data_IF_258990702634
#
_entry.id   IF_258990702634
#
_cell.length_a   1.000
_cell.length_b   1.000
_cell.length_c   1.000
_cell.angle_alpha   90.00
_cell.angle_beta   90.00
_cell.angle_gamma   90.00
#
_symmetry.space_group_name_H-M   'P 1'
#
loop_
_entity.id
_entity.type
_entity.pdbx_description
1 polymer ?
#
# COMPACT_ATOMS: atom_id res chain seq x y z
N UNK A 1 -20.86 -66.97 37.69
CA UNK A 1 -20.45 -66.97 36.31
C UNK A 1 -19.31 -64.85 35.85
N UNK A 2 -18.84 -64.06 36.46
CA UNK A 2 -17.20 -65.09 36.80
C UNK A 2 -16.64 -63.69 37.85
N UNK A 3 -16.19 -64.19 38.84
CA UNK A 3 -14.82 -63.19 39.28
C UNK A 3 -14.31 -62.37 39.00
N UNK A 4 -13.96 -61.38 39.51
CA UNK A 4 -13.23 -60.73 40.60
C UNK A 4 -11.66 -60.88 40.26
N UNK A 5 -11.04 -59.52 40.70
CA UNK A 5 -10.08 -59.26 41.26
C UNK A 5 -8.24 -59.16 40.71
N UNK A 6 -7.42 -58.38 40.80
CA UNK A 6 -6.33 -57.80 41.14
C UNK A 6 -5.47 -58.06 39.85
N UNK A 7 -3.91 -57.32 40.02
CA UNK A 7 -3.01 -56.37 40.40
C UNK A 7 -1.97 -55.56 39.20
N UNK A 8 -2.13 -54.82 39.01
CA UNK A 8 -0.76 -54.17 39.80
C UNK A 8 0.78 -54.66 39.55
N UNK A 9 1.92 -53.51 39.18
CA UNK A 9 3.22 -53.32 39.31
C UNK A 9 3.80 -53.33 38.21
N UNK A 10 5.13 -53.00 37.69
CA UNK A 10 5.79 -51.32 38.06
C UNK A 10 7.40 -52.02 38.25
N UNK A 11 8.20 -50.79 37.84
CA UNK A 11 9.48 -50.82 37.51
C UNK A 11 10.10 -51.33 36.37
N UNK A 12 11.00 -50.32 35.54
CA UNK A 12 12.10 -49.44 36.12
C UNK A 12 13.39 -50.36 35.76
N UNK A 13 14.17 -50.09 34.84
CA UNK A 13 15.31 -49.85 34.58
C UNK A 13 16.43 -48.53 33.85
N UNK A 14 17.34 -47.85 34.42
CA UNK A 14 17.83 -47.12 33.91
C UNK A 14 19.11 -47.52 33.81
N UNK A 15 19.87 -47.29 32.61
CA UNK A 15 21.10 -47.30 33.17
C UNK A 15 22.05 -45.59 31.81
N UNK A 16 22.59 -44.90 32.67
CA UNK A 16 23.31 -43.70 32.06
C UNK A 16 24.47 -43.72 31.04
N UNK A 17 24.59 -42.73 30.41
CA UNK A 17 26.56 -42.03 30.31
C UNK A 17 26.09 -40.52 29.30
N UNK A 18 26.47 -39.11 29.64
CA UNK A 18 27.27 -38.90 30.59
C UNK A 18 28.45 -38.95 29.03
N UNK A 19 28.97 -37.78 28.67
CA UNK A 19 28.90 -36.04 28.67
C UNK A 19 29.49 -35.94 26.90
N UNK A 20 29.94 -34.63 27.22
CA UNK A 20 30.38 -33.52 26.89
C UNK A 20 29.84 -32.50 26.08
N UNK A 21 29.94 -31.57 26.92
CA UNK A 21 30.10 -29.88 25.98
C UNK A 21 30.94 -29.39 25.54
N UNK A 22 31.03 -29.29 23.97
CA UNK A 22 31.93 -28.09 23.71
C UNK A 22 31.85 -27.24 22.54
N UNK A 23 31.31 -26.51 22.16
CA UNK A 23 32.39 -25.84 20.75
C UNK A 23 32.82 -24.18 21.46
N UNK A 24 33.93 -23.68 21.48
CA UNK A 24 34.04 -23.08 19.92
C UNK A 24 35.55 -22.63 19.40
N UNK A 25 35.87 -22.72 18.32
CA UNK A 25 36.78 -22.18 17.92
C UNK A 25 37.08 -21.77 16.24
N UNK A 26 37.23 -19.94 16.01
CA UNK A 26 38.09 -20.06 15.14
C UNK A 26 39.03 -18.58 16.19
N UNK A 27 39.81 -17.85 15.51
CA UNK A 27 40.18 -17.91 14.25
C UNK A 27 41.62 -18.31 13.99
N UNK A 28 42.53 -17.79 12.98
CA UNK A 28 43.46 -16.75 12.53
C UNK A 28 44.31 -17.34 11.35
N UNK A 29 44.44 -15.94 10.67
CA UNK A 29 45.80 -15.42 9.87
C UNK A 29 46.23 -15.92 8.36
N UNK A 30 46.16 -15.44 7.38
CA UNK A 30 46.97 -15.07 6.46
C UNK A 30 48.49 -15.11 6.65
N UNK A 31 49.23 -14.70 5.38
CA UNK A 31 49.64 -15.11 3.88
C UNK A 31 50.81 -15.62 3.69
N UNK A 32 51.42 -15.82 2.85
CA UNK A 32 52.68 -15.43 2.37
C UNK A 32 52.47 -14.81 0.65
N UNK A 33 53.44 -13.44 1.40
CA UNK A 33 53.91 -12.48 -0.02
C UNK A 33 54.85 -12.87 -0.34
N UNK A 34 55.17 -12.20 -1.56
CA UNK A 34 56.99 -11.75 -2.80
C UNK A 34 57.84 -12.84 -2.81
N UNK A 35 58.27 -12.85 -4.29
CA UNK A 35 59.24 -12.99 -5.06
C UNK A 35 59.08 -11.80 -6.05
N UNK A 36 59.59 -10.72 -6.26
CA UNK A 36 60.12 -9.66 -6.62
C UNK A 36 60.92 -10.17 -8.37
N UNK A 37 60.36 -9.68 -9.53
CA UNK A 37 61.63 -8.02 -9.60
C UNK A 37 60.78 -7.17 -10.88
N UNK A 38 61.69 -5.85 -10.61
CA UNK A 38 62.10 -4.18 -11.34
C UNK A 38 61.10 -3.88 -12.71
N UNK A 39 60.26 -2.96 -11.53
CA UNK A 39 60.27 -1.75 -12.34
C UNK A 39 61.44 -1.41 -13.69
N UNK A 40 60.17 -0.48 -14.27
CA UNK A 40 60.53 1.02 -14.65
C UNK A 40 59.69 1.88 -15.03
N UNK A 41 59.36 3.23 -14.87
CA UNK A 41 59.01 4.49 -14.54
C UNK A 41 59.06 4.62 -16.40
N UNK A 42 58.05 5.26 -16.49
CA UNK A 42 57.74 6.74 -16.79
C UNK A 42 56.64 7.37 -17.47
N UNK A 43 55.75 8.66 -17.20
CA UNK A 43 54.96 9.39 -17.40
C UNK A 43 53.53 9.41 -17.97
N UNK A 44 52.85 10.18 -17.20
CA UNK A 44 51.16 10.53 -17.12
C UNK A 44 51.38 11.83 -18.18
N UNK A 45 50.79 12.18 -19.10
CA UNK A 45 49.22 12.54 -18.02
C UNK A 45 47.94 12.49 -19.23
N UNK A 46 46.88 12.53 -18.03
CA UNK A 46 45.22 12.25 -18.26
C UNK A 46 44.63 14.01 -19.38
N UNK A 47 43.42 13.83 -19.14
CA UNK A 47 42.34 13.27 -19.74
C UNK A 47 41.74 13.80 -21.07
N UNK A 48 41.26 12.87 -21.77
CA UNK A 48 39.96 14.16 -22.59
C UNK A 48 38.84 12.77 -22.97
N UNK A 49 37.62 13.72 -21.97
CA UNK A 49 36.37 13.50 -22.33
C UNK A 49 35.83 12.35 -23.29
N UNK A 50 35.36 11.27 -23.01
CA UNK A 50 34.31 10.55 -23.29
C UNK A 50 32.74 11.38 -23.22
N UNK A 51 32.72 11.22 -24.29
CA UNK A 51 30.85 11.96 -24.61
C UNK A 51 29.82 11.09 -24.58
N UNK A 52 29.17 11.45 -23.35
CA UNK A 52 27.85 10.39 -23.10
C UNK A 52 26.80 10.68 -23.65
N UNK A 53 26.79 9.46 -24.66
CA UNK A 53 25.48 9.19 -25.82
C UNK A 53 24.44 9.05 -24.63
N UNK A 54 23.79 10.57 -24.18
CA UNK A 54 22.10 10.07 -23.85
C UNK A 54 21.34 9.21 -25.16
N UNK A 55 21.39 8.26 -24.84
CA UNK A 55 20.53 7.26 -25.01
C UNK A 55 18.92 7.77 -24.55
N UNK A 56 18.47 8.52 -25.66
CA UNK A 56 17.21 8.56 -25.89
C UNK A 56 16.36 6.94 -25.61
N UNK A 57 16.20 6.36 -24.62
CA UNK A 57 15.06 5.32 -24.34
C UNK A 57 13.78 6.23 -25.23
N UNK A 58 13.44 5.55 -26.67
CA UNK A 58 12.17 5.39 -27.56
C UNK A 58 11.42 4.84 -26.69
N UNK A 59 10.22 5.23 -26.24
CA UNK A 59 9.57 5.14 -25.43
C UNK A 59 8.25 4.19 -26.64
N UNK A 60 8.46 2.97 -26.32
CA UNK A 60 7.62 2.02 -27.32
C UNK A 60 6.15 2.31 -26.55
N UNK A 61 5.47 2.94 -27.81
CA UNK A 61 3.58 2.79 -27.62
C UNK A 61 3.44 1.68 -27.20
N UNK A 62 3.34 1.62 -25.60
CA UNK A 62 2.70 0.19 -25.52
C UNK A 62 1.26 -0.01 -26.15
N UNK A 63 1.42 -1.18 -27.29
CA UNK A 63 -0.24 -1.39 -27.75
C UNK A 63 -1.37 -1.16 -26.62
N UNK A 64 -1.91 -0.45 -26.00
CA UNK A 64 -2.93 -0.63 -25.00
C UNK A 64 -3.84 -2.24 -25.68
N UNK A 65 -3.56 -3.28 -24.30
CA UNK A 65 -3.74 -4.35 -24.29
C UNK A 65 -5.01 -4.31 -24.25
N UNK A 66 -6.11 -5.44 -24.60
CA UNK A 66 -7.91 -4.92 -25.11
C UNK A 66 -8.04 -4.91 -22.51
N UNK A 67 -8.94 -4.49 -22.60
CA UNK A 67 -8.94 -4.74 -21.14
C UNK A 67 -9.24 -6.50 -21.11
N UNK A 68 -8.44 -6.58 -19.53
CA UNK A 68 -8.68 -8.31 -19.39
C UNK A 68 -10.06 -8.38 -18.56
N UNK A 69 -10.94 -9.12 -18.43
CA UNK A 69 -11.88 -9.77 -18.01
C UNK A 69 -11.73 -10.12 -16.46
N UNK A 70 -12.26 -9.46 -15.23
CA UNK A 70 -11.94 -9.66 -13.84
C UNK A 70 -12.32 -10.81 -13.62
N UNK A 71 -13.62 -11.58 -14.11
CA UNK A 71 -14.00 -13.01 -14.56
C UNK A 71 -13.17 -14.08 -14.53
N UNK A 72 -12.28 -13.65 -15.48
CA UNK A 72 -11.80 -15.20 -16.34
C UNK A 72 -9.93 -14.45 -16.14
N UNK A 73 -9.80 -13.47 -15.85
CA UNK A 73 -8.14 -13.36 -15.31
C UNK A 73 -8.26 -12.14 -14.57
N UNK A 74 -8.45 -12.51 -13.17
CA UNK A 74 -8.76 -11.09 -12.15
C UNK A 74 -7.13 -10.67 -11.75
N UNK A 75 -5.89 -11.55 -11.68
CA UNK A 75 -4.70 -10.39 -11.43
C UNK A 75 -4.38 -9.60 -12.72
N UNK A 76 -4.62 -10.37 -14.00
CA UNK A 76 -4.06 -9.91 -14.98
C UNK A 76 -5.25 -8.31 -15.24
N UNK A 77 -6.02 -8.49 -15.25
CA UNK A 77 -7.01 -7.18 -15.09
C UNK A 77 -6.66 -6.10 -14.32
N UNK A 78 -6.62 -6.24 -12.83
CA UNK A 78 -5.79 -5.74 -11.84
C UNK A 78 -4.62 -5.06 -12.13
N UNK A 79 -3.78 -5.87 -12.70
CA UNK A 79 -2.74 -5.65 -13.62
C UNK A 79 -2.47 -4.20 -14.41
N UNK A 80 -3.87 -3.80 -14.92
CA UNK A 80 -4.34 -2.64 -15.68
C UNK A 80 -4.42 -1.62 -15.36
N UNK A 81 -5.23 -1.84 -13.72
CA UNK A 81 -5.56 -1.02 -12.65
C UNK A 81 -4.89 0.28 -12.31
N UNK A 82 -4.88 1.60 -12.16
CA UNK A 82 -3.71 2.38 -11.22
C UNK A 82 -3.92 2.10 -9.96
N UNK A 83 -2.74 2.52 -8.81
CA UNK A 83 -2.52 1.72 -7.91
C UNK A 83 -3.69 1.91 -6.79
N UNK A 84 -4.46 3.39 -6.83
CA UNK A 84 -5.25 3.51 -6.01
C UNK A 84 -6.79 2.90 -6.29
N UNK A 85 -6.73 2.30 -7.33
CA UNK A 85 -7.99 1.64 -7.67
C UNK A 85 -7.65 0.21 -7.09
N UNK A 86 -6.36 -0.81 -7.39
CA UNK A 86 -6.13 -1.88 -7.00
C UNK A 86 -6.08 -1.69 -5.20
N UNK A 87 -6.54 -0.80 -4.51
CA UNK A 87 -6.16 -0.50 -3.12
C UNK A 87 -7.87 -0.70 -2.63
N UNK A 88 -8.17 0.03 -3.43
CA UNK A 88 -9.74 -0.31 -3.35
C UNK A 88 -10.17 -1.65 -3.62
N UNK A 89 -10.28 -2.34 -4.45
CA UNK A 89 -10.27 -3.82 -4.56
C UNK A 89 -9.55 -4.50 -3.70
N UNK A 90 -8.44 -4.31 -3.39
CA UNK A 90 -7.98 -5.19 -2.56
C UNK A 90 -8.46 -5.08 -0.61
N UNK A 91 -9.35 -4.00 -0.36
CA UNK A 91 -10.70 -3.61 0.84
C UNK A 91 -11.48 -4.57 0.54
N UNK A 92 -11.96 -4.22 -0.86
CA UNK A 92 -13.54 -5.27 -1.16
C UNK A 92 -13.28 -6.59 -0.96
N UNK A 93 -12.39 -7.04 -1.68
CA UNK A 93 -11.68 -8.41 -1.37
C UNK A 93 -11.97 -8.64 -0.05
N UNK A 94 -11.10 -8.19 0.96
CA UNK A 94 -10.91 -8.49 2.20
C UNK A 94 -11.90 -8.62 3.22
N UNK A 95 -12.91 -7.32 3.16
CA UNK A 95 -13.97 -7.05 3.60
C UNK A 95 -15.19 -8.57 3.45
N UNK A 96 -15.14 -8.60 2.21
CA UNK A 96 -15.98 -9.36 1.38
C UNK A 96 -15.74 -11.15 2.65
N UNK A 97 -14.29 -11.28 2.39
CA UNK A 97 -13.74 -12.56 2.65
C UNK A 97 -14.12 -12.39 4.70
N UNK A 98 -13.82 -11.32 4.94
CA UNK A 98 -14.17 -11.56 6.80
C UNK A 98 -15.79 -11.61 6.59
N UNK A 99 -16.36 -10.95 6.19
CA UNK A 99 -17.56 -10.83 6.15
C UNK A 99 -18.67 -12.32 6.12
N UNK A 100 -18.20 -12.93 4.80
CA UNK A 100 -18.16 -14.26 4.51
C UNK A 100 -17.66 -15.33 5.92
N UNK A 101 -16.42 -15.17 6.16
CA UNK A 101 -15.88 -16.16 7.06
C UNK A 101 -16.36 -15.91 8.63
N UNK A 102 -16.22 -14.86 8.72
CA UNK A 102 -16.62 -14.35 10.41
C UNK A 102 -17.98 -14.25 10.19
N UNK A 103 -19.15 -14.75 10.80
CA UNK A 103 -20.23 -14.38 11.42
C UNK A 103 -19.92 -13.21 12.08
N UNK A 104 -19.19 -13.15 13.54
CA UNK A 104 -19.36 -12.31 14.32
C UNK A 104 -19.00 -11.17 13.90
N UNK A 105 -19.43 -10.17 13.77
CA UNK A 105 -18.89 -8.39 13.76
C UNK A 105 -17.98 -8.47 14.66
N UNK A 106 -17.99 -9.21 16.03
CA UNK A 106 -17.26 -8.31 16.92
C UNK A 106 -15.88 -9.31 17.08
N UNK A 107 -15.87 -10.03 16.11
CA UNK A 107 -14.51 -10.92 15.93
C UNK A 107 -14.08 -10.45 14.98
N UNK A 108 -14.71 -9.29 13.94
CA UNK A 108 -14.06 -9.34 12.32
C UNK A 108 -12.59 -8.03 13.39
N UNK A 109 -11.50 -8.85 12.47
CA UNK A 109 -10.46 -7.19 12.97
C UNK A 109 -10.69 -6.19 11.53
N UNK A 110 -10.17 -5.15 12.32
CA UNK A 110 -10.31 -3.81 11.15
C UNK A 110 -9.27 -4.33 10.12
N UNK A 111 -9.58 -3.71 9.21
CA UNK A 111 -9.20 -3.70 7.44
C UNK A 111 -8.21 -2.89 8.05
N UNK A 112 -6.95 -3.17 7.22
CA UNK A 112 -5.76 -2.19 7.13
C UNK A 112 -6.48 -1.38 5.98
N UNK A 113 -5.51 0.28 6.41
CA UNK A 113 -5.27 1.06 5.58
C UNK A 113 -6.20 2.46 5.59
N UNK A 114 -6.45 3.46 5.05
CA UNK A 114 -7.30 4.36 5.38
C UNK A 114 -8.56 4.18 4.32
N UNK A 115 -9.41 4.98 4.32
CA UNK A 115 -10.38 5.57 3.71
C UNK A 115 -10.29 4.09 2.73
N UNK A 116 -11.01 2.68 3.32
CA UNK A 116 -11.40 1.69 2.37
C UNK A 116 -10.41 1.22 1.11
N UNK A 117 -8.41 2.12 1.48
CA UNK A 117 -7.67 1.53 0.53
C UNK A 117 -6.58 0.97 0.89
N UNK A 118 -6.28 -0.49 0.93
CA UNK A 118 -5.45 -1.59 1.25
C UNK A 118 -4.53 -1.75 -0.01
N UNK A 119 -3.11 -1.51 0.37
CA UNK A 119 -2.12 -1.86 -0.24
C UNK A 119 -1.91 -3.09 -0.84
N UNK A 120 -1.13 -3.70 -1.76
CA UNK A 120 -0.67 -4.94 -1.64
C UNK A 120 -0.11 -5.31 -0.37
N UNK A 121 0.60 -4.85 0.32
CA UNK A 121 1.52 -4.99 1.70
C UNK A 121 0.88 -5.58 2.54
N UNK A 122 -0.22 -4.52 2.40
CA UNK A 122 -1.15 -4.46 3.81
C UNK A 122 -2.54 -5.65 3.74
N UNK A 123 -2.57 -5.55 2.45
CA UNK A 123 -3.27 -7.13 2.16
C UNK A 123 -2.86 -8.66 2.28
N UNK A 124 -1.58 -8.87 1.90
CA UNK A 124 -0.96 -10.02 2.18
C UNK A 124 -0.36 -9.87 3.85
N UNK A 125 0.14 -8.52 4.51
CA UNK A 125 -0.02 -8.90 6.01
C UNK A 125 -1.06 -9.18 6.71
N UNK A 126 -2.55 -8.72 6.37
CA UNK A 126 -3.21 -9.42 6.76
C UNK A 126 -3.93 -10.43 6.86
N UNK A 127 -3.05 -11.22 5.62
CA UNK A 127 -3.42 -12.94 5.76
C UNK A 127 -2.43 -13.60 6.28
N UNK A 128 -1.17 -12.98 6.97
CA UNK A 128 0.04 -13.51 6.99
C UNK A 128 -0.10 -14.54 7.75
N UNK A 129 -1.13 -14.49 8.96
CA UNK A 129 -0.93 -15.14 10.11
C UNK A 129 -2.00 -16.59 9.50
N UNK A 130 -2.60 -16.61 8.54
CA UNK A 130 -3.63 -17.53 8.20
C UNK A 130 -4.48 -17.95 8.41
N UNK A 131 -5.03 -16.95 9.30
CA UNK A 131 -5.97 -17.37 10.44
C UNK A 131 -7.65 -16.91 9.47
N UNK A 132 -8.00 -15.76 8.67
CA UNK A 132 -8.81 -15.29 8.02
C UNK A 132 -9.07 -16.54 6.43
N UNK A 133 -7.81 -16.69 6.64
CA UNK A 133 -7.54 -17.87 5.27
C UNK A 133 -8.15 -19.72 5.56
N UNK A 134 -7.93 -20.10 6.60
CA UNK A 134 -8.18 -20.90 6.87
C UNK A 134 -9.73 -20.80 7.60
N UNK A 135 -9.96 -19.59 7.85
CA UNK A 135 -11.77 -19.40 7.88
C UNK A 135 -12.22 -19.60 6.75
N UNK A 136 -12.14 -19.20 6.22
CA UNK A 136 -12.53 -19.24 4.79
C UNK A 136 -12.63 -20.61 3.75
N UNK A 137 -11.45 -21.12 4.05
CA UNK A 137 -11.68 -22.75 3.83
C UNK A 137 -12.53 -23.43 4.46
N UNK A 138 -12.53 -22.87 6.18
CA UNK A 138 -13.66 -23.95 6.75
C UNK A 138 -14.99 -23.56 6.54
N UNK A 139 -15.09 -22.44 6.23
CA UNK A 139 -16.63 -21.83 5.73
C UNK A 139 -17.09 -22.36 4.46
N UNK A 140 -15.84 -22.86 3.66
CA UNK A 140 -16.12 -23.48 1.88
C UNK A 140 -16.22 -24.64 2.40
N UNK A 141 -16.79 -25.80 3.73
CA UNK A 141 -16.51 -26.97 3.89
C UNK A 141 -15.30 -27.86 4.13
N UNK A 142 -14.17 -27.47 4.50
CA UNK A 142 -12.98 -27.65 4.55
C UNK A 142 -13.21 -28.29 5.84
N UNK A 143 -12.24 -29.18 5.89
CA UNK A 143 -12.33 -30.13 7.15
C UNK A 143 -10.91 -29.70 7.86
N UNK A 144 -11.07 -28.34 8.50
CA UNK A 144 -10.00 -27.98 9.21
C UNK A 144 -10.22 -27.92 10.91
N UNK A 145 -9.20 -29.43 11.24
CA UNK A 145 -9.65 -29.64 12.64
C UNK A 145 -9.42 -28.57 13.96
N UNK A 146 -8.42 -27.35 13.46
CA UNK A 146 -7.76 -26.40 14.77
C UNK A 146 -7.39 -25.68 13.24
N UNK A 147 -7.97 -23.97 13.99
CA UNK A 147 -7.57 -22.99 13.51
C UNK A 147 -6.93 -21.95 14.72
N UNK A 148 -5.80 -21.57 14.37
CA UNK A 148 -4.71 -20.84 15.43
C UNK A 148 -5.11 -19.50 14.88
N UNK A 149 -5.53 -18.63 16.44
CA UNK A 149 -5.86 -17.87 16.37
C UNK A 149 -4.54 -16.63 17.64
N UNK A 150 -5.35 -15.36 17.73
CA UNK A 150 -4.45 -14.09 18.33
C UNK A 150 -2.86 -14.68 18.35
N UNK A 151 -2.49 -14.59 19.70
CA UNK A 151 -1.66 -14.96 20.26
C UNK A 151 -0.78 -16.30 19.71
N UNK A 152 -1.57 -17.02 19.56
CA UNK A 152 -0.72 -18.49 18.98
C UNK A 152 -0.42 -18.22 18.07
N UNK A 153 -1.04 -17.43 17.01
CA UNK A 153 -0.46 -17.56 15.61
C UNK A 153 0.64 -16.37 15.53
N UNK A 154 0.90 -15.48 16.87
CA UNK A 154 1.56 -14.39 16.65
C UNK A 154 3.18 -14.67 17.12
N UNK A 155 3.82 -14.08 15.36
CA UNK A 155 5.33 -14.93 15.19
C UNK A 155 5.75 -16.09 15.95
N UNK A 156 4.23 -17.10 15.44
CA UNK A 156 4.79 -18.25 15.32
C UNK A 156 4.39 -19.12 14.09
N UNK A 157 5.65 -19.04 13.39
CA UNK A 157 5.63 -19.66 12.21
C UNK A 157 5.04 -20.90 11.81
N UNK A 158 5.04 -22.03 12.83
CA UNK A 158 4.77 -23.36 12.37
C UNK A 158 2.89 -23.62 12.07
N UNK A 159 2.34 -22.43 13.44
CA UNK A 159 1.08 -22.27 13.61
C UNK A 159 -0.29 -21.17 12.33
N UNK A 160 1.02 -20.71 11.76
CA UNK A 160 0.61 -19.87 10.69
C UNK A 160 0.99 -20.63 9.01
N UNK A 161 1.71 -21.38 9.22
CA UNK A 161 1.89 -22.44 8.05
C UNK A 161 0.66 -23.21 8.02
N UNK A 162 0.18 -23.78 9.72
CA UNK A 162 -0.85 -24.74 9.99
C UNK A 162 -2.01 -24.73 8.37
N UNK A 163 -2.12 -23.30 9.68
CA UNK A 163 -3.60 -21.71 9.27
C UNK A 163 -3.60 -21.92 7.23
N UNK A 164 -2.53 -21.62 7.11
CA UNK A 164 -2.05 -21.39 5.23
C UNK A 164 -2.43 -22.56 4.59
N UNK A 165 -1.64 -23.41 4.71
CA UNK A 165 -1.55 -24.85 4.55
C UNK A 165 -2.68 -25.61 4.48
N UNK A 166 -3.88 -25.47 4.99
CA UNK A 166 -5.47 -25.77 5.41
C UNK A 166 -6.26 -25.47 4.09
N UNK A 167 -5.80 -23.60 4.14
CA UNK A 167 -6.56 -22.81 2.86
C UNK A 167 -5.87 -23.59 1.48
N UNK A 168 -4.40 -23.57 1.66
CA UNK A 168 -3.77 -23.94 0.36
C UNK A 168 -4.45 -25.43 -0.41
N UNK A 169 -4.28 -26.38 0.31
CA UNK A 169 -4.42 -27.55 -0.02
C UNK A 169 -5.96 -27.90 -0.68
N UNK A 170 -6.95 -27.09 0.74
CA UNK A 170 -8.57 -27.18 0.10
C UNK A 170 -8.70 -26.27 -1.24
N UNK A 171 -7.87 -25.20 -1.37
CA UNK A 171 -7.63 -23.94 -2.76
C UNK A 171 -7.31 -25.25 -3.61
N UNK A 172 -6.35 -25.47 -3.82
CA UNK A 172 -5.76 -26.95 -4.56
C UNK A 172 -7.12 -27.49 -5.56
N UNK A 173 -7.69 -28.63 -4.36
CA UNK A 173 -8.74 -29.44 -4.77
C UNK A 173 -10.18 -29.16 -4.85
N UNK A 174 -10.68 -27.33 -4.71
CA UNK A 174 -11.72 -27.41 -5.19
C UNK A 174 -11.93 -25.96 -5.66
N UNK A 175 -10.90 -25.25 -6.68
CA UNK A 175 -10.95 -23.70 -6.88
C UNK A 175 -10.81 -24.42 -8.60
N UNK A 176 -10.07 -25.41 -9.10
CA UNK A 176 -10.06 -25.56 -10.10
C UNK A 176 -8.90 -24.56 -10.99
N UNK A 177 -7.80 -24.13 -10.12
CA UNK A 177 -6.66 -23.42 -10.35
C UNK A 177 -5.41 -24.02 -11.15
N UNK A 178 -5.16 -23.48 -11.86
CA UNK A 178 -3.98 -24.56 -12.93
C UNK A 178 -2.71 -24.07 -11.48
N UNK A 179 -1.63 -24.87 -11.61
CA UNK A 179 -0.65 -25.64 -10.66
C UNK A 179 0.33 -24.24 -10.58
N UNK A 180 0.38 -23.33 -11.31
CA UNK A 180 1.15 -22.38 -11.39
C UNK A 180 0.40 -20.86 -10.92
N UNK A 181 -0.55 -21.00 -10.89
CA UNK A 181 -1.58 -20.14 -9.61
C UNK A 181 -2.31 -20.39 -8.41
N UNK A 182 -1.80 -22.00 -8.47
CA UNK A 182 -2.24 -22.38 -7.24
C UNK A 182 -1.78 -21.37 -5.75
N UNK A 183 -2.08 -21.08 -4.53
CA UNK A 183 -1.75 -20.29 -3.83
C UNK A 183 -0.98 -21.64 -2.95
N UNK A 184 0.59 -20.59 -2.23
CA UNK A 184 1.18 -21.82 -1.14
C UNK A 184 1.44 -21.08 0.04
N UNK A 185 1.90 -22.13 1.16
CA UNK A 185 2.47 -21.08 2.03
C UNK A 185 3.76 -20.18 2.08
N UNK A 186 4.59 -20.24 0.74
CA UNK A 186 5.60 -19.26 0.44
C UNK A 186 4.94 -18.41 -0.08
N UNK A 187 3.93 -17.97 -0.81
CA UNK A 187 2.91 -17.02 -1.38
C UNK A 187 2.81 -15.99 -0.32
N UNK A 188 2.14 -16.66 1.04
CA UNK A 188 1.83 -15.55 1.40
C UNK A 188 3.26 -15.21 3.36
N UNK A 189 4.04 -16.35 3.15
CA UNK A 189 4.94 -15.80 4.21
C UNK A 189 6.18 -15.58 3.98
N UNK A 190 6.84 -15.70 2.25
CA UNK A 190 8.25 -16.10 2.18
C UNK A 190 8.29 -14.54 0.90
N UNK A 191 7.54 -15.49 0.26
CA UNK A 191 7.84 -14.20 -1.52
C UNK A 191 7.59 -12.57 -1.27
N UNK A 192 6.92 -12.52 -0.06
CA UNK A 192 6.45 -11.07 0.34
C UNK A 192 5.25 -10.62 -1.26
N UNK A 193 5.60 -9.13 -1.71
CA UNK A 193 5.21 -8.83 -2.86
C UNK A 193 5.26 -9.74 -3.87
N UNK A 194 6.17 -10.69 -4.54
CA UNK A 194 5.60 -11.13 -5.33
C UNK A 194 4.73 -12.37 -5.03
N UNK A 195 4.40 -12.68 -4.08
CA UNK A 195 3.19 -14.03 -3.76
C UNK A 195 1.57 -13.37 -4.04
N UNK A 196 1.80 -12.50 -3.81
CA UNK A 196 0.30 -11.00 -4.29
C UNK A 196 -0.79 -11.81 -4.94
N UNK A 197 -0.14 -11.84 -6.64
CA UNK A 197 -0.63 -12.74 -7.05
C UNK A 197 -1.70 -13.81 -6.99
N UNK A 198 -0.94 -14.64 -6.38
CA UNK A 198 -1.28 -16.04 -6.52
C UNK A 198 -2.34 -16.09 -4.95
N UNK A 199 -2.04 -15.39 -4.08
CA UNK A 199 -2.36 -14.93 -3.07
C UNK A 199 -4.24 -14.53 -2.92
N UNK A 200 -4.06 -13.18 -3.90
CA UNK A 200 -5.41 -12.63 -4.59
C UNK A 200 -6.09 -13.67 -5.56
N UNK A 201 -5.95 -14.62 -6.37
CA UNK A 201 -6.49 -15.13 -7.37
C UNK A 201 -6.84 -16.28 -6.57
N UNK A 202 -6.80 -16.60 -5.42
CA UNK A 202 -7.11 -18.14 -4.35
C UNK A 202 -8.48 -17.23 -4.10
N UNK A 203 -8.36 -15.73 -3.41
CA UNK A 203 -8.74 -15.29 -2.30
C UNK A 203 -10.24 -14.75 -3.21
N UNK A 204 -10.18 -14.41 -4.49
CA UNK A 204 -10.71 -13.91 -5.56
C UNK A 204 -11.42 -15.39 -6.13
N UNK A 205 -11.06 -16.32 -6.51
CA UNK A 205 -11.29 -17.66 -7.41
C UNK A 205 -12.46 -18.00 -5.86
N UNK A 206 -12.43 -17.94 -4.77
CA UNK A 206 -12.75 -18.62 -3.70
C UNK A 206 -14.31 -17.50 -3.32
N UNK A 207 -14.17 -16.34 -3.66
CA UNK A 207 -15.14 -15.36 -3.62
C UNK A 207 -16.18 -15.99 -4.71
N UNK A 208 -15.41 -15.80 -5.82
CA UNK A 208 -16.12 -15.38 -7.39
C UNK A 208 -17.13 -17.26 -7.62
N UNK A 209 -16.97 -17.97 -6.88
CA UNK A 209 -17.41 -19.52 -6.55
C UNK A 209 -18.04 -19.59 -5.73
N UNK A 210 -18.25 -19.20 -4.75
CA UNK A 210 -18.75 -19.25 -3.17
C UNK A 210 -20.45 -19.69 -3.33
N UNK A 211 -21.26 -18.56 -4.45
CA UNK A 211 -22.42 -18.96 -4.30
C UNK A 211 -22.93 -19.95 -5.21
N UNK A 212 -22.31 -20.47 -6.16
CA UNK A 212 -22.28 -21.52 -6.83
C UNK A 212 -21.73 -22.74 -6.58
N UNK A 213 -20.48 -22.96 -6.28
CA UNK A 213 -19.89 -23.96 -5.72
C UNK A 213 -19.58 -24.55 -4.42
N UNK A 214 -20.03 -23.16 -2.98
CA UNK A 214 -20.09 -23.51 -2.04
C UNK A 214 -20.89 -23.18 -1.31
N UNK A 215 -22.62 -22.77 -1.76
CA UNK A 215 -23.93 -22.59 -1.22
C UNK A 215 -24.25 -21.37 -0.57
N UNK A 216 -23.15 -20.79 -1.11
CA UNK A 216 -22.75 -19.25 -0.05
C UNK A 216 -24.31 -18.11 0.01
N UNK A 217 -24.80 -17.19 0.49
CA UNK A 217 -25.67 -16.47 0.43
C UNK A 217 -25.24 -15.39 -0.67
N UNK A 218 -24.01 -15.51 -0.54
CA UNK A 218 -23.17 -14.14 -0.78
C UNK A 218 -22.14 -14.39 -1.67
N UNK A 219 -21.29 -14.21 -2.56
CA UNK A 219 -20.39 -13.99 -2.97
C UNK A 219 -19.30 -12.66 -3.32
N UNK A 220 -17.78 -12.40 -4.31
CA UNK A 220 -17.94 -11.29 -4.58
C UNK A 220 -18.54 -10.53 -5.67
N UNK A 221 -19.14 -9.50 -5.64
CA UNK A 221 -20.10 -8.33 -6.34
C UNK A 221 -19.38 -8.55 -7.47
N UNK A 222 -18.43 -8.65 -8.32
CA UNK A 222 -17.42 -8.42 -9.76
C UNK A 222 -17.62 -7.12 -10.16
N UNK A 223 -19.61 -6.92 -10.42
CA UNK A 223 -19.80 -6.11 -11.61
C UNK A 223 -19.45 -4.57 -10.28
N UNK A 224 -19.75 -4.39 -9.11
CA UNK A 224 -19.64 -4.08 -7.75
C UNK A 224 -17.88 -3.67 -7.70
N UNK A 225 -17.83 -4.43 -7.57
CA UNK A 225 -15.49 -4.31 -7.22
C UNK A 225 -15.25 -3.04 -9.00
N UNK A 226 -15.58 -4.04 -10.30
CA UNK A 226 -15.07 -3.46 -11.35
C UNK A 226 -15.90 -1.85 -11.07
N UNK A 227 -17.21 -1.39 -10.69
CA UNK A 227 -17.86 -0.04 -10.33
C UNK A 227 -16.34 0.67 -9.90
N UNK A 228 -16.27 0.24 -8.52
CA UNK A 228 -15.77 0.32 -7.40
C UNK A 228 -14.29 1.15 -8.11
N UNK A 229 -13.50 0.06 -8.68
CA UNK A 229 -12.35 0.77 -8.92
C UNK A 229 -12.48 1.36 -10.24
N UNK A 230 -13.00 1.50 -11.22
CA UNK A 230 -13.50 2.64 -12.06
C UNK A 230 -13.85 3.91 -11.56
N UNK A 231 -14.89 3.74 -10.00
CA UNK A 231 -15.18 5.39 -9.73
C UNK A 231 -13.58 6.00 -8.97
N UNK A 232 -12.67 5.15 -8.41
CA UNK A 232 -11.39 5.00 -7.95
C UNK A 232 -10.51 6.21 -9.24
N UNK A 233 -10.61 4.98 -10.42
CA UNK A 233 -9.63 6.24 -11.64
C UNK A 233 -10.23 7.79 -11.89
N UNK A 234 -11.63 7.72 -12.14
CA UNK A 234 -11.95 9.20 -12.71
C UNK A 234 -11.62 9.85 -11.14
N UNK A 235 -12.11 9.59 -10.30
CA UNK A 235 -11.48 10.42 -8.86
C UNK A 235 -9.88 10.66 -8.78
N UNK A 236 -9.25 9.82 -9.25
CA UNK A 236 -7.73 10.01 -9.09
C UNK A 236 -7.23 11.07 -10.58
N UNK A 237 -7.99 10.89 -11.54
CA UNK A 237 -7.73 12.12 -12.78
C UNK A 237 -8.47 13.26 -12.95
N UNK A 238 -9.53 13.14 -11.97
CA UNK A 238 -9.97 14.83 -11.90
C UNK A 238 -9.17 15.38 -10.44
N UNK A 239 -8.71 14.54 -9.72
CA UNK A 239 -7.43 14.95 -8.88
C UNK A 239 -6.45 15.41 -9.41
N UNK A 240 -5.64 14.71 -10.26
CA UNK A 240 -4.42 15.35 -10.95
C UNK A 240 -5.50 16.55 -11.78
N UNK A 241 -5.78 16.80 -12.03
CA UNK A 241 -6.48 17.51 -13.33
C UNK A 241 -6.76 19.05 -12.23
N UNK A 242 -7.18 19.00 -11.16
CA UNK A 242 -7.24 19.86 -10.34
C UNK A 242 -5.99 20.22 -9.31
N UNK A 243 -5.41 19.57 -9.43
CA UNK A 243 -3.65 19.98 -8.93
C UNK A 243 -2.78 20.46 -9.87
N UNK A 244 -3.02 20.11 -11.44
CA UNK A 244 -2.53 21.09 -12.70
C UNK A 244 -3.33 22.63 -12.59
N UNK A 245 -4.45 22.61 -12.13
CA UNK A 245 -5.20 23.87 -12.52
C UNK A 245 -4.20 24.36 -11.27
N UNK A 246 -4.52 24.00 -10.00
CA UNK A 246 -4.09 24.73 -8.73
C UNK A 246 -2.69 24.88 -8.79
N UNK A 247 -2.00 24.52 -9.43
CA UNK A 247 -0.61 24.51 -9.69
C UNK A 247 0.30 25.07 -10.94
N UNK A 248 -0.66 25.02 -11.63
CA UNK A 248 -0.63 26.73 -12.64
C UNK A 248 -1.16 28.00 -12.53
N UNK A 249 -2.07 28.14 -11.06
CA UNK A 249 -2.25 29.29 -10.46
C UNK A 249 -0.85 29.91 -9.63
N UNK A 250 -0.46 30.89 -9.99
CA UNK A 250 0.96 31.68 -9.27
C UNK A 250 0.21 31.57 -8.35
N UNK A 251 1.32 30.90 -7.14
CA UNK A 251 1.35 30.63 -5.63
C UNK A 251 1.10 32.26 -4.96
N UNK A 252 -0.31 31.82 -3.66
CA UNK A 252 -0.59 33.52 -3.34
C UNK A 252 0.48 34.23 -2.60
N UNK A 253 1.54 33.51 -2.44
CA UNK A 253 2.64 34.39 -1.92
C UNK A 253 3.28 35.39 -3.06
N UNK A 254 3.26 34.85 -4.15
CA UNK A 254 4.01 35.74 -5.98
C UNK A 254 2.86 37.03 -5.72
N UNK A 255 1.48 36.36 -5.81
CA UNK A 255 -0.09 37.32 -5.53
C UNK A 255 0.24 38.50 -4.34
N UNK A 256 0.81 38.32 -3.37
CA UNK A 256 0.98 39.10 -2.41
C UNK A 256 2.21 40.27 -2.44
N UNK A 257 3.13 39.33 -2.64
CA UNK A 257 4.27 40.19 -2.95
C UNK A 257 4.03 40.86 -4.37
N UNK A 258 3.28 40.33 -5.15
CA UNK A 258 3.43 41.48 -5.89
C UNK A 258 2.32 42.85 -5.81
N UNK A 259 1.07 42.49 -4.92
CA UNK A 259 0.20 43.60 -4.28
C UNK A 259 0.70 44.24 -3.43
N UNK A 260 1.89 43.32 -2.62
CA UNK A 260 2.36 44.67 -1.43
C UNK A 260 3.58 45.56 -2.83
N UNK A 261 4.06 45.30 -3.31
CA UNK A 261 5.25 46.02 -4.51
C UNK A 261 4.00 47.12 -5.35
N UNK A 262 3.32 46.72 -5.64
CA UNK A 262 2.39 47.29 -6.79
C UNK A 262 1.45 48.47 -5.62
N UNK A 263 1.35 48.20 -4.21
CA UNK A 263 0.67 49.17 -3.53
C UNK A 263 1.82 50.40 -2.78
N UNK A 264 3.29 49.52 -2.38
CA UNK A 264 4.48 50.30 -2.34
C UNK A 264 5.42 51.40 -3.36
N UNK A 265 4.77 51.01 -4.69
CA UNK A 265 4.59 51.67 -5.88
C UNK A 265 3.87 52.84 -5.65
N UNK A 266 2.48 52.74 -6.02
CA UNK A 266 1.41 53.15 -5.69
C UNK A 266 1.75 55.08 -4.31
N UNK A 267 2.51 54.35 -3.57
CA UNK A 267 2.67 55.26 -2.15
C UNK A 267 4.03 56.15 -3.11
N UNK A 268 4.99 55.60 -3.37
CA UNK A 268 5.98 56.09 -3.92
C UNK A 268 5.61 57.48 -4.80
N UNK A 269 4.74 57.23 -5.74
CA UNK A 269 4.42 58.11 -7.24
C UNK A 269 3.29 58.90 -6.93
N UNK A 270 2.60 58.72 -5.69
CA UNK A 270 2.06 59.92 -4.76
C UNK A 270 2.42 60.65 -3.36
N UNK A 271 3.92 60.09 -2.93
CA UNK A 271 4.63 60.92 -2.34
C UNK A 271 5.25 61.78 -3.60
N UNK A 272 5.98 61.37 -4.52
CA UNK A 272 6.75 62.29 -5.67
C UNK A 272 5.81 63.53 -6.75
N UNK A 273 4.40 62.80 -6.21
CA UNK A 273 3.68 64.28 -7.23
C UNK A 273 3.39 65.17 -5.79
N UNK A 274 3.57 64.61 -4.28
CA UNK A 274 3.26 65.83 -3.51
C UNK A 274 4.37 66.87 -3.07
N UNK A 275 5.61 66.47 -3.44
CA UNK A 275 7.06 67.34 -3.51
C UNK A 275 6.83 68.58 -4.95
N UNK A 276 6.35 68.15 -5.75
CA UNK A 276 6.10 69.02 -6.53
C UNK A 276 5.04 70.38 -6.51
N UNK A 277 4.49 70.44 -5.83
CA UNK A 277 3.50 71.34 -5.44
C UNK A 277 3.21 72.48 -3.96
N UNK A 278 4.52 72.07 -3.20
CA UNK A 278 5.18 73.45 -2.58
C UNK A 278 5.79 74.58 -2.68
N UNK A 279 6.11 75.00 -3.77
CA UNK A 279 6.42 76.13 -4.94
C UNK A 279 5.59 76.46 -5.32
N UNK A 280 4.98 77.93 -5.33
CA UNK A 280 3.82 78.46 -5.42
C UNK A 280 2.36 78.30 -4.98
N UNK A 281 2.17 78.50 -3.58
CA UNK A 281 1.32 78.45 -2.62
C UNK A 281 1.41 79.46 -1.13
N UNK A 282 2.37 80.46 -0.95
CA UNK A 282 2.21 81.45 0.24
C UNK A 282 2.15 82.56 -0.39
N UNK A 283 0.64 82.70 -0.99
CA UNK A 283 -0.30 83.87 -0.60
C UNK A 283 -1.53 83.92 0.49
N UNK A 284 -1.93 84.32 1.36
CA UNK A 284 -3.08 84.60 1.79
C UNK A 284 -3.98 83.97 2.29
N UNK A 285 -4.20 83.03 3.44
CA UNK A 285 -4.97 82.74 4.13
C UNK A 285 -6.26 84.27 4.15
N UNK A 286 -7.46 83.96 4.68
CA UNK A 286 -8.52 84.65 5.21
C UNK A 286 -9.87 83.83 4.70
N UNK A 287 -10.66 83.52 5.40
CA UNK A 287 -11.87 83.47 6.65
C UNK A 287 -12.96 82.73 6.22
N UNK A 288 -12.58 81.95 7.55
CA UNK A 288 -13.69 81.11 8.16
C UNK A 288 -15.12 80.53 7.72
N UNK A 289 -14.91 79.21 8.05
CA UNK A 289 -15.87 78.82 8.97
C UNK A 289 -17.30 78.38 8.66
N UNK A 290 -17.78 77.28 8.79
CA UNK A 290 -19.16 76.62 9.12
C UNK A 290 -19.73 75.70 8.77
N UNK A 291 -20.16 74.82 9.21
CA UNK A 291 -20.84 73.02 9.27
C UNK A 291 -22.56 73.28 10.08
N UNK A 292 -23.31 73.16 9.37
CA UNK A 292 -23.57 71.74 8.96
C UNK A 292 -24.92 70.93 7.77
N UNK A 293 -25.08 70.32 7.19
CA UNK A 293 -25.95 69.15 7.04
C UNK A 293 -27.05 69.47 7.76
N UNK A 294 -28.59 68.31 7.16
CA UNK A 294 -28.83 67.54 6.34
C UNK A 294 -29.96 67.58 5.19
N UNK A 295 -30.31 66.19 5.08
CA UNK A 295 -31.02 66.08 4.01
C UNK A 295 -33.33 66.12 3.78
N UNK A 296 -33.57 66.51 2.92
CA UNK A 296 -34.27 65.59 1.98
C UNK A 296 -35.46 64.63 3.31
N UNK A 297 -36.49 65.38 3.08
CA UNK A 297 -37.93 65.09 3.58
C UNK A 297 -38.56 63.49 2.33
N UNK A 298 -38.98 62.64 2.60
CA UNK A 298 -39.96 62.07 2.51
C UNK A 298 -40.77 61.24 2.88
N UNK A 299 -42.19 61.34 2.72
CA UNK A 299 -43.53 61.02 3.19
C UNK A 299 -44.12 60.18 2.27
N UNK A 300 -44.54 58.75 2.87
CA UNK A 300 -45.72 58.09 2.46
C UNK A 300 -46.50 57.77 0.95
#
# INVERSE_FOLDING_TARGET
>A
MTDVVEQQTAAVETVEKKEEEAAPALPTTEPPKDEEVKAAAEAAPAPEAAVEEKKEEKKEEKVEEPPKDPREDPVGWLGQQIPQAVHIVNHQVLDWAQKFAIEDEAKRAPLPGKNGAVTRNQFLNFLKDGTLLASLAKKCGANVETIHEGDAVKNNKENQTANIQAFADWAKENLGLPEDKVVSVADVLEKGKAGYPQVFEAVWATGSQAVEKFGATTGIDVDSVVAAASQAVKSNIVQKILNFFKSARPSPQLEKKAALEAEEAEKKEKAAAAEKLEEVVEEECKKTESVPAPAVVEAN
#
